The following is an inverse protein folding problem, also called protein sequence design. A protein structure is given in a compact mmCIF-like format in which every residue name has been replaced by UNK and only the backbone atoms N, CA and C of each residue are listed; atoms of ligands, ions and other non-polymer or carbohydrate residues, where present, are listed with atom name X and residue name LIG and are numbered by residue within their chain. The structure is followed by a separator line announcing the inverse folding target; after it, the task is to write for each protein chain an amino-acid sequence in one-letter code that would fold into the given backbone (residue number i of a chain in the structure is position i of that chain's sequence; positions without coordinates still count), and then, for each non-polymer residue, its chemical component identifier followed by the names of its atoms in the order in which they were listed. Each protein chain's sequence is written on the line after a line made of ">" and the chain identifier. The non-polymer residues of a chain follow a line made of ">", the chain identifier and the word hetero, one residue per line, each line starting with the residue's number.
data_IF_979815721635
#
_entry.id   IF_979815721635
#
_cell.length_a   1.000
_cell.length_b   1.000
_cell.length_c   1.000
_cell.angle_alpha   90.00
_cell.angle_beta   90.00
_cell.angle_gamma   90.00
#
_symmetry.space_group_name_H-M   'P 1'
#
loop_
_entity.id
_entity.type
_entity.pdbx_description
1 polymer ?
#
# COMPACT_ATOMS: atom_id res chain seq x y z
N UNK A 1 18.26 -8.34 12.76
CA UNK A 1 17.60 -7.09 11.74
C UNK A 1 16.65 -8.04 10.93
N UNK A 2 17.23 -8.36 9.58
CA UNK A 2 16.22 -8.70 8.19
C UNK A 2 15.39 -9.85 8.60
N UNK A 3 15.76 -10.57 9.26
CA UNK A 3 14.69 -11.82 9.78
C UNK A 3 13.35 -11.23 10.41
N UNK A 4 13.86 -10.26 11.54
CA UNK A 4 12.98 -9.18 11.89
C UNK A 4 11.75 -8.43 10.70
N UNK A 5 12.53 -7.75 10.27
CA UNK A 5 11.82 -7.22 8.95
C UNK A 5 10.92 -8.01 7.80
N UNK A 6 11.50 -9.45 7.81
CA UNK A 6 10.42 -10.28 6.93
C UNK A 6 9.54 -10.70 7.59
N UNK A 7 9.84 -11.30 8.98
CA UNK A 7 8.32 -11.23 9.64
C UNK A 7 7.37 -10.18 9.61
N UNK A 8 7.26 -8.96 9.73
CA UNK A 8 6.79 -7.98 9.99
C UNK A 8 6.33 -7.49 8.85
N UNK A 9 6.71 -7.83 7.66
CA UNK A 9 6.33 -7.27 6.28
C UNK A 9 5.45 -8.48 5.79
N UNK A 10 5.69 -9.92 6.59
CA UNK A 10 4.73 -10.80 6.15
C UNK A 10 3.21 -10.32 7.16
N UNK A 11 3.68 -10.21 8.19
CA UNK A 11 2.34 -9.72 8.86
C UNK A 11 1.68 -8.45 8.50
N UNK A 12 2.10 -7.48 8.32
CA UNK A 12 1.68 -6.25 7.07
C UNK A 12 0.79 -7.09 6.19
N UNK A 13 1.48 -7.95 5.32
CA UNK A 13 0.59 -8.44 3.79
C UNK A 13 -0.65 -9.27 4.47
N UNK A 14 -0.37 -10.30 5.84
CA UNK A 14 -1.80 -10.36 6.23
C UNK A 14 -2.97 -9.56 7.00
N UNK A 15 -2.21 -8.59 7.43
CA UNK A 15 -3.13 -7.33 7.57
C UNK A 15 -3.98 -6.36 6.74
N UNK A 16 -3.19 -6.46 5.76
CA UNK A 16 -3.88 -5.95 5.09
C UNK A 16 -5.47 -6.13 4.10
N UNK A 17 -5.22 -7.80 3.97
CA UNK A 17 -5.79 -8.33 3.37
C UNK A 17 -7.67 -8.03 4.22
N UNK A 18 -7.04 -8.29 5.45
CA UNK A 18 -8.59 -8.20 6.64
C UNK A 18 -8.97 -6.32 6.65
N UNK A 19 -7.63 -5.38 6.75
CA UNK A 19 -8.51 -4.17 6.64
C UNK A 19 -9.00 -3.76 5.57
N UNK A 20 -8.92 -4.31 4.24
CA UNK A 20 -9.78 -3.99 3.12
C UNK A 20 -10.36 -4.97 3.09
N UNK A 21 -10.96 -6.06 3.77
CA UNK A 21 -12.35 -6.80 3.69
C UNK A 21 -13.18 -5.66 4.99
N UNK A 22 -12.60 -5.75 6.21
CA UNK A 22 -13.43 -4.66 7.36
C UNK A 22 -13.93 -3.09 6.02
N UNK A 23 -12.98 -2.22 5.75
CA UNK A 23 -13.60 -1.35 4.63
C UNK A 23 -14.09 -1.45 4.14
N UNK A 24 -14.00 -2.73 3.45
CA UNK A 24 -15.25 -2.75 2.54
C UNK A 24 -16.92 -2.80 3.11
N UNK A 25 -16.98 -3.43 4.24
CA UNK A 25 -18.16 -3.59 5.37
C UNK A 25 -17.96 -2.52 5.69
N UNK A 26 -17.44 -1.33 6.00
CA UNK A 26 -17.73 -0.21 6.25
C UNK A 26 -17.93 1.12 5.16
N UNK A 27 -17.72 0.90 3.92
CA UNK A 27 -18.29 1.14 3.02
C UNK A 27 -19.92 1.03 2.71
N UNK A 28 -20.06 -0.60 2.44
CA UNK A 28 -21.27 -0.57 1.96
C UNK A 28 -22.49 -0.21 3.41
N UNK A 29 -22.27 -0.43 4.53
CA UNK A 29 -22.90 0.57 6.06
C UNK A 29 -23.34 1.93 5.30
N UNK A 30 -22.09 2.84 5.14
CA UNK A 30 -22.15 4.09 4.85
C UNK A 30 -22.52 4.32 3.18
N UNK A 31 -22.71 3.27 2.13
CA UNK A 31 -22.58 3.60 1.05
C UNK A 31 -21.93 4.30 0.34
N UNK A 32 -20.83 4.98 0.76
CA UNK A 32 -19.78 6.23 0.03
C UNK A 32 -18.22 5.80 0.48
N UNK A 33 -17.73 5.05 -0.86
CA UNK A 33 -16.38 5.02 -0.47
C UNK A 33 -15.56 6.15 -0.50
N UNK A 34 -15.97 7.29 -0.44
CA UNK A 34 -15.51 8.74 0.58
C UNK A 34 -15.38 8.63 1.86
N UNK A 35 -16.88 7.71 2.54
CA UNK A 35 -17.09 8.12 4.05
C UNK A 35 -16.05 6.68 4.27
N UNK A 36 -15.72 5.81 3.72
CA UNK A 36 -14.61 4.57 3.85
C UNK A 36 -13.18 5.25 4.03
N UNK A 37 -12.97 5.98 3.00
CA UNK A 37 -11.84 6.41 3.00
C UNK A 37 -11.45 7.49 3.82
N UNK A 38 -12.17 8.36 4.39
CA UNK A 38 -12.10 9.14 5.32
C UNK A 38 -11.99 8.61 6.95
N UNK A 39 -12.35 7.52 7.06
CA UNK A 39 -12.56 6.99 8.18
C UNK A 39 -11.36 6.10 8.33
N UNK A 40 -10.69 5.88 7.18
CA UNK A 40 -9.24 5.22 7.46
C UNK A 40 -8.09 6.22 7.35
N UNK A 41 -8.96 7.46 6.74
CA UNK A 41 -7.52 8.34 7.01
C UNK A 41 -7.94 8.92 8.52
N UNK A 42 -8.67 9.08 9.27
CA UNK A 42 -8.92 9.68 10.23
C UNK A 42 -8.66 8.61 11.32
N UNK A 43 -8.33 7.63 11.34
CA UNK A 43 -7.97 6.15 12.64
C UNK A 43 -6.67 6.68 12.56
N UNK A 44 -5.79 6.39 11.64
CA UNK A 44 -4.66 6.68 10.92
C UNK A 44 -4.06 8.07 10.94
N UNK A 45 -4.24 8.52 11.20
CA UNK A 45 -4.07 10.32 11.54
C UNK A 45 -4.03 10.59 13.01
N UNK A 46 -5.19 10.17 13.75
CA UNK A 46 -4.85 10.20 14.86
C UNK A 46 -4.23 9.55 16.11
N UNK A 47 -4.20 8.05 15.77
CA UNK A 47 -3.24 6.97 16.32
C UNK A 47 -1.74 7.62 16.16
N UNK A 48 -1.51 8.03 14.92
CA UNK A 48 0.00 8.26 14.34
C UNK A 48 0.17 9.71 14.71
N UNK A 49 -0.24 10.83 15.35
CA UNK A 49 -0.49 12.06 15.56
C UNK A 49 0.05 12.24 17.45
N UNK A 50 -1.06 10.90 18.07
CA UNK A 50 -0.74 10.80 19.63
C UNK A 50 1.00 10.32 19.71
N UNK A 51 1.02 9.08 18.72
CA UNK A 51 2.06 8.44 18.72
C UNK A 51 3.56 9.27 18.75
N UNK A 52 2.93 10.16 17.36
CA UNK A 52 4.44 11.30 17.17
C UNK A 52 4.68 11.71 17.94
N UNK A 53 3.60 12.42 18.31
CA UNK A 53 3.78 13.63 19.27
C UNK A 53 4.29 13.24 21.32
N UNK A 54 4.04 11.54 21.33
CA UNK A 54 4.47 11.20 22.32
C UNK A 54 6.20 10.53 22.42
N UNK A 55 6.17 10.01 20.93
CA UNK A 55 7.49 9.87 20.59
C UNK A 55 8.84 11.04 20.33
N UNK A 56 8.23 11.77 19.62
CA UNK A 56 9.19 12.96 18.72
C UNK A 56 8.88 14.48 19.76
N UNK A 57 7.91 14.19 19.98
CA UNK A 57 7.40 16.09 20.55
C UNK A 57 7.22 17.06 19.62
N UNK A 58 6.13 17.85 19.69
CA UNK A 58 5.65 18.90 18.65
C UNK A 58 6.74 19.40 17.98
N UNK A 59 7.90 19.77 18.09
CA UNK A 59 9.10 20.11 17.41
C UNK A 59 9.27 19.11 16.32
N UNK A 60 9.21 18.30 15.88
CA UNK A 60 9.10 17.27 14.81
C UNK A 60 8.35 17.45 13.65
N UNK A 61 7.36 18.01 14.05
CA UNK A 61 6.06 18.86 13.29
C UNK A 61 6.47 20.43 12.58
N UNK A 62 7.17 21.11 14.00
CA UNK A 62 7.42 22.59 13.10
C UNK A 62 8.30 22.47 12.10
N UNK A 63 9.35 21.42 11.89
CA UNK A 63 10.43 20.96 10.68
C UNK A 63 9.65 20.89 9.34
N UNK A 64 8.69 20.97 9.50
CA UNK A 64 7.75 20.26 7.95
C UNK A 64 7.45 21.67 7.61
N UNK A 65 7.31 22.88 8.42
CA UNK A 65 7.66 24.04 7.43
C UNK A 65 8.38 24.35 6.59
N UNK A 66 9.63 24.03 6.91
CA UNK A 66 10.73 23.95 6.25
C UNK A 66 10.61 23.17 4.57
N UNK A 67 9.66 21.73 4.72
CA UNK A 67 9.51 20.88 4.11
C UNK A 67 9.07 21.93 2.58
N UNK A 68 9.35 21.03 1.58
CA UNK A 68 8.62 21.17 -0.07
C UNK A 68 7.47 20.92 0.47
N UNK A 69 6.34 21.76 -0.16
CA UNK A 69 4.87 21.12 -0.20
C UNK A 69 4.36 20.41 -0.91
N UNK A 70 4.91 19.59 -1.79
CA UNK A 70 4.88 18.38 -2.47
C UNK A 70 5.10 17.05 -1.89
N UNK A 71 6.61 17.70 -1.24
CA UNK A 71 6.80 16.14 0.30
C UNK A 71 5.64 15.86 1.03
N UNK A 72 5.37 17.38 1.72
CA UNK A 72 3.92 17.29 2.34
C UNK A 72 2.40 16.65 1.52
N UNK A 73 2.15 16.42 0.69
CA UNK A 73 0.87 16.37 0.16
C UNK A 73 0.97 14.82 -0.90
N UNK A 74 2.07 14.65 -1.43
CA UNK A 74 1.64 13.52 -2.80
C UNK A 74 2.15 12.19 -1.85
N UNK A 75 2.72 12.18 -0.74
CA UNK A 75 3.09 10.74 -0.35
C UNK A 75 1.81 10.45 0.44
N UNK A 76 0.48 11.49 0.93
CA UNK A 76 -0.84 11.02 1.64
C UNK A 76 -1.60 11.32 0.41
N UNK A 77 -1.70 11.83 -0.58
CA UNK A 77 -2.43 11.40 -2.42
C UNK A 77 -2.16 10.17 -3.08
N UNK A 78 -1.10 9.63 -3.12
CA UNK A 78 -0.84 8.57 -3.48
C UNK A 78 -1.42 7.32 -2.14
N UNK A 79 -0.98 7.24 -1.51
CA UNK A 79 -1.47 6.60 -0.25
C UNK A 79 -3.16 6.19 -0.55
N UNK A 80 -3.57 8.02 -0.11
CA UNK A 80 -5.37 7.47 -0.68
C UNK A 80 -5.53 6.79 -1.57
N UNK A 81 -5.25 7.22 -2.92
CA UNK A 81 -5.02 6.56 -4.41
C UNK A 81 -5.50 4.77 -3.98
N UNK A 82 -3.99 4.54 -3.64
CA UNK A 82 -3.58 3.14 -3.37
C UNK A 82 -5.00 2.33 -2.37
N UNK A 83 -5.53 2.86 -1.13
CA UNK A 83 -6.61 2.97 -0.12
C UNK A 83 -7.69 2.86 -1.45
N UNK A 84 -8.25 3.89 -2.24
CA UNK A 84 -9.42 3.84 -3.10
C UNK A 84 -9.41 2.48 -3.96
N UNK A 85 -8.23 1.97 -4.63
CA UNK A 85 -7.96 1.38 -5.95
C UNK A 85 -8.27 -0.25 -4.99
N UNK A 86 -7.56 -0.18 -4.30
CA UNK A 86 -7.43 -1.06 -3.06
C UNK A 86 -9.14 -1.87 -2.84
N UNK A 87 -9.69 -0.89 -2.47
CA UNK A 87 -11.04 -1.30 -1.92
C UNK A 87 -12.16 -1.35 -3.16
N UNK A 88 -11.65 -0.74 -4.23
CA UNK A 88 -12.51 -0.75 -5.49
C UNK A 88 -11.95 -2.06 -6.24
N UNK A 89 -11.23 -2.77 -6.03
CA UNK A 89 -10.40 -4.15 -6.45
C UNK A 89 -11.46 -5.24 -5.49
N UNK A 90 -10.99 -5.21 -4.42
CA UNK A 90 -12.00 -5.92 -3.44
C UNK A 90 -13.47 -6.62 -4.11
N UNK A 91 -13.88 -4.85 -4.15
CA UNK A 91 -15.63 -4.83 -4.46
C UNK A 91 -15.77 -5.57 -6.25
N UNK A 92 -15.02 -5.59 -6.75
CA UNK A 92 -14.94 -5.98 -8.37
C UNK A 92 -14.53 -7.26 -8.61
N UNK A 93 -13.27 -7.37 -8.18
CA UNK A 93 -12.77 -8.72 -8.60
C UNK A 93 -12.13 -9.38 -7.60
N UNK A 94 -12.35 -9.31 -6.19
CA UNK A 94 -11.96 -9.96 -5.05
C UNK A 94 -10.68 -10.04 -4.61
N UNK A 95 -10.22 -10.07 -3.61
CA UNK A 95 -8.89 -10.15 -2.90
C UNK A 95 -8.37 -10.29 -3.30
N UNK A 96 -8.06 -12.08 -3.73
CA UNK A 96 -6.49 -12.54 -4.51
C UNK A 96 -6.49 -11.73 -6.31
N UNK A 97 -7.37 -11.22 -6.82
CA UNK A 97 -6.67 -10.86 -8.06
C UNK A 97 -5.90 -9.33 -7.60
N UNK A 98 -6.87 -8.96 -6.73
CA UNK A 98 -6.56 -7.22 -6.03
C UNK A 98 -4.96 -7.40 -5.62
N UNK A 99 -4.70 -8.32 -4.55
CA UNK A 99 -3.44 -8.26 -3.82
C UNK A 99 -2.41 -8.55 -5.18
N UNK A 100 -2.34 -9.94 -6.29
CA UNK A 100 -1.39 -10.10 -6.67
C UNK A 100 -1.43 -9.30 -8.05
N UNK A 101 -2.53 -8.13 -8.26
CA UNK A 101 -2.06 -7.02 -8.92
C UNK A 101 -1.56 -6.22 -8.70
N UNK A 102 -2.24 -5.75 -7.68
CA UNK A 102 -0.89 -4.88 -6.92
C UNK A 102 0.38 -5.16 -6.25
N UNK A 103 1.01 -6.70 -6.01
CA UNK A 103 2.03 -6.66 -5.55
C UNK A 103 2.89 -6.90 -7.53
N UNK A 104 2.39 -7.39 -8.39
CA UNK A 104 3.05 -7.44 -9.21
C UNK A 104 3.15 -5.64 -10.10
N UNK A 105 2.18 -5.01 -10.19
CA UNK A 105 2.59 -3.40 -10.58
C UNK A 105 3.91 -2.84 -8.94
N UNK A 106 3.31 -3.17 -7.76
CA UNK A 106 4.57 -2.89 -6.94
C UNK A 106 5.75 -3.21 -7.19
N UNK A 107 6.32 -4.11 -7.67
CA UNK A 107 7.44 -5.03 -7.88
C UNK A 107 8.13 -4.26 -9.21
N UNK A 108 7.21 -4.25 -10.48
CA UNK A 108 7.52 -3.73 -11.51
C UNK A 108 7.71 -2.01 -11.33
N UNK A 109 7.13 -1.38 -10.81
CA UNK A 109 7.47 0.48 -10.53
C UNK A 109 8.74 0.03 -9.37
N UNK A 110 8.64 -0.67 -8.66
CA UNK A 110 9.90 -0.70 -7.76
C UNK A 110 11.18 -0.93 -8.17
N UNK A 111 11.14 -2.01 -9.19
CA UNK A 111 12.33 -2.62 -10.02
C UNK A 111 12.56 -1.10 -11.18
N UNK A 112 11.88 -0.40 -12.07
CA UNK A 112 12.21 0.54 -12.50
C UNK A 112 12.77 1.92 -11.85
N UNK A 113 12.09 2.22 -10.27
CA UNK A 113 12.74 3.10 -9.60
C UNK A 113 14.31 2.63 -9.35
N UNK A 114 14.36 1.71 -9.16
CA UNK A 114 15.72 0.96 -8.92
C UNK A 114 16.61 1.30 -10.08
N UNK A 115 16.44 0.88 -11.20
CA UNK A 115 17.33 0.81 -12.56
C UNK A 115 17.26 2.17 -12.75
N UNK A 116 16.24 3.35 -12.72
CA UNK A 116 16.36 4.51 -12.33
C UNK A 116 18.01 5.53 -12.16
N UNK A 117 17.71 4.59 -11.00
CA UNK A 117 19.09 5.32 -10.04
C UNK A 117 20.39 3.87 -10.07
N UNK A 118 20.39 3.61 -11.67
CA UNK A 118 21.38 3.17 -11.53
C UNK A 118 22.06 1.55 -11.13
N UNK A 119 21.46 1.07 -10.25
CA UNK A 119 21.41 -0.26 -9.81
C UNK A 119 20.94 -1.55 -11.17
N UNK A 120 21.97 -2.11 -10.89
CA UNK A 120 22.04 -3.29 -12.59
C UNK A 120 21.01 -4.38 -12.21
N UNK A 121 20.30 -4.97 -13.35
CA UNK A 121 19.02 -5.48 -13.16
C UNK A 121 19.82 -7.14 -13.16
N UNK A 122 20.33 -8.26 -12.09
CA UNK A 122 20.76 -9.37 -12.57
C UNK A 122 19.80 -10.61 -12.90
N UNK A 123 19.89 -11.06 -13.60
CA UNK A 123 18.91 -12.15 -14.80
C UNK A 123 18.21 -12.82 -13.94
N UNK A 124 18.69 -13.66 -12.75
CA UNK A 124 17.85 -14.00 -11.47
C UNK A 124 16.55 -13.27 -11.03
N UNK A 125 16.74 -12.25 -11.29
CA UNK A 125 15.73 -11.00 -10.37
C UNK A 125 14.77 -10.74 -11.72
N UNK A 126 15.42 -10.64 -13.13
CA UNK A 126 14.40 -10.55 -14.17
C UNK A 126 13.60 -11.79 -14.06
N UNK A 127 14.12 -13.06 -14.19
CA UNK A 127 13.26 -14.27 -13.82
C UNK A 127 12.11 -14.45 -13.12
N UNK A 128 12.67 -13.82 -11.98
CA UNK A 128 11.76 -13.48 -11.28
C UNK A 128 10.27 -12.75 -10.90
N UNK A 129 10.56 -11.14 -11.83
CA UNK A 129 9.62 -10.60 -12.42
C UNK A 129 8.82 -11.28 -13.68
N UNK A 130 9.21 -12.22 -14.36
CA UNK A 130 8.51 -12.70 -15.19
C UNK A 130 7.43 -13.78 -14.72
N UNK A 131 8.08 -14.52 -13.81
CA UNK A 131 7.37 -15.78 -13.06
C UNK A 131 6.08 -15.06 -11.82
N UNK A 132 6.29 -13.84 -11.68
CA UNK A 132 5.56 -12.83 -10.93
C UNK A 132 4.46 -13.05 -11.58
N UNK A 133 4.83 -12.31 -12.46
CA UNK A 133 3.70 -11.55 -13.36
C UNK A 133 3.07 -13.10 -14.15
N UNK A 134 3.42 -14.35 -14.74
CA UNK A 134 2.96 -15.01 -15.45
C UNK A 134 1.77 -15.72 -14.21
N UNK A 135 2.25 -16.03 -12.84
CA UNK A 135 1.88 -16.36 -11.83
C UNK A 135 0.57 -15.17 -11.59
N UNK A 136 0.74 -14.07 -11.28
CA UNK A 136 -0.60 -13.25 -11.40
C UNK A 136 -1.57 -13.34 -13.02
N UNK A 137 -1.10 -13.62 -13.97
CA UNK A 137 -2.08 -14.05 -15.24
C UNK A 137 -2.59 -15.21 -15.11
N UNK A 138 -2.21 -16.43 -14.56
CA UNK A 138 -2.90 -17.49 -14.34
C UNK A 138 -3.91 -17.55 -13.21
N UNK A 139 -3.36 -16.55 -11.86
CA UNK A 139 -4.37 -16.21 -11.11
C UNK A 139 -5.91 -15.55 -11.52
N UNK A 140 -5.35 -14.54 -12.58
CA UNK A 140 -6.71 -14.32 -13.69
C UNK A 140 -7.37 -14.82 -14.01
N UNK A 141 -6.88 -16.18 -15.34
CA UNK A 141 -7.69 -17.18 -15.83
C UNK A 141 -8.04 -17.67 -15.10
N UNK A 142 -7.97 -18.48 -13.97
CA UNK A 142 -8.41 -18.89 -13.02
C UNK A 142 -9.81 -18.47 -12.55
N UNK A 143 -9.68 -17.10 -12.08
CA UNK A 143 -11.00 -16.64 -11.71
C UNK A 143 -12.41 -16.75 -12.31
N UNK A 144 -13.47 -17.34 -12.18
CA UNK A 144 -14.68 -17.76 -12.96
C UNK A 144 -15.39 -16.51 -13.43
#
# INVERSE_FOLDING_TARGET
>A
MIAWTIILLALAGGAIVLQNAVMLEARSLSGSALVALWLNSAVGLVVLTVAALSTDGPQAFAKLSEGRWWMLLLPGLLGTFYVYASLTGYARVGATLTISGLVAAQVLAGLGFDLMRGTGLAPLQGLGVVLLVAGVVLVFGASP
#
